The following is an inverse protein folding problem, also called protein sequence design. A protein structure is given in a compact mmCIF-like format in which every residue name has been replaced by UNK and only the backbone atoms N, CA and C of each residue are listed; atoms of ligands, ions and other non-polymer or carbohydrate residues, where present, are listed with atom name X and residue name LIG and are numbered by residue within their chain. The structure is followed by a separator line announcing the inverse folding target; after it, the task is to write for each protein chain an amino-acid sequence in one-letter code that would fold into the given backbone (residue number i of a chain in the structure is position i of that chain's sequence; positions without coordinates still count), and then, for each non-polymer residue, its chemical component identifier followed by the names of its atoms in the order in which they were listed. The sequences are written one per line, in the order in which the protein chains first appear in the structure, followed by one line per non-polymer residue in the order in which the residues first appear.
data_IF_258169952958
#
_entry.id   IF_258169952958
#
_cell.length_a   1.000
_cell.length_b   1.000
_cell.length_c   1.000
_cell.angle_alpha   90.00
_cell.angle_beta   90.00
_cell.angle_gamma   90.00
#
_symmetry.space_group_name_H-M   'P 1'
#
loop_
_entity.id
_entity.type
_entity.pdbx_description
1 polymer ?
#
# COMPACT_ATOMS: atom_id res chain seq x y z
N UNK A 1 -2.60 -7.75 22.96
CA UNK A 1 -1.61 -8.99 23.70
C UNK A 1 -0.27 -8.20 23.79
N UNK A 2 0.27 -8.68 24.92
CA UNK A 2 1.94 -8.40 25.19
C UNK A 2 2.54 -9.41 24.35
N UNK A 3 4.08 -8.88 24.32
CA UNK A 3 4.51 -9.70 23.24
C UNK A 3 5.12 -11.25 23.80
N UNK A 4 4.81 -11.29 25.49
CA UNK A 4 4.85 -12.91 25.74
C UNK A 4 3.56 -13.52 25.91
N UNK A 5 2.42 -13.02 25.89
CA UNK A 5 1.32 -14.03 25.84
C UNK A 5 0.70 -14.11 24.40
N UNK A 6 1.66 -13.44 22.99
CA UNK A 6 1.62 -13.14 22.04
C UNK A 6 2.38 -14.63 21.56
N UNK A 7 3.35 -14.97 21.91
CA UNK A 7 4.78 -15.86 21.93
C UNK A 7 3.86 -17.06 22.77
N UNK A 8 3.58 -16.96 23.75
CA UNK A 8 2.82 -18.73 24.33
C UNK A 8 1.25 -19.16 24.29
N UNK A 9 0.72 -17.86 23.33
CA UNK A 9 -0.49 -18.51 22.44
C UNK A 9 0.16 -18.77 20.60
N UNK A 10 1.03 -18.72 20.32
CA UNK A 10 1.36 -19.01 19.14
C UNK A 10 1.93 -20.42 19.75
N UNK A 11 2.86 -20.53 20.68
CA UNK A 11 3.57 -22.21 20.94
C UNK A 11 2.36 -23.07 21.06
N UNK A 12 1.59 -22.39 21.43
CA UNK A 12 0.11 -23.51 22.21
C UNK A 12 -0.51 -24.09 21.16
N UNK A 13 -0.53 -23.01 19.77
CA UNK A 13 -1.19 -22.88 18.73
C UNK A 13 -0.08 -24.16 17.54
N UNK A 14 0.42 -23.86 17.84
CA UNK A 14 1.61 -24.97 17.18
C UNK A 14 1.51 -26.56 17.74
N UNK A 15 1.49 -26.44 18.87
CA UNK A 15 1.18 -27.75 19.66
C UNK A 15 -0.25 -28.46 19.73
N UNK A 16 -1.32 -27.36 18.49
CA UNK A 16 -2.72 -27.68 18.27
C UNK A 16 -3.28 -27.41 18.56
N UNK A 17 -3.12 -26.58 20.23
CA UNK A 17 -4.51 -26.28 21.19
C UNK A 17 -4.75 -24.24 20.28
N UNK A 18 -6.01 -24.11 19.70
CA UNK A 18 -6.60 -22.92 19.40
C UNK A 18 -6.35 -23.07 18.34
N UNK A 19 -6.87 -21.63 17.79
CA UNK A 19 -6.71 -21.00 16.10
C UNK A 19 -5.28 -20.41 15.68
N UNK A 20 -4.74 -21.39 15.06
CA UNK A 20 -3.05 -20.83 14.74
C UNK A 20 -3.16 -19.85 14.17
N UNK A 21 -3.58 -19.32 12.93
CA UNK A 21 -3.87 -18.38 12.32
C UNK A 21 -4.21 -17.37 13.29
N UNK A 22 -5.09 -17.10 14.26
CA UNK A 22 -5.43 -15.82 14.75
C UNK A 22 -4.20 -15.81 15.70
N UNK A 23 -3.48 -17.14 16.39
CA UNK A 23 -2.24 -16.82 17.33
C UNK A 23 -1.13 -16.08 16.52
N UNK A 24 -1.17 -17.00 15.04
CA UNK A 24 0.17 -16.36 14.12
C UNK A 24 0.16 -15.18 13.61
N UNK A 25 -1.32 -14.63 13.55
CA UNK A 25 -1.40 -13.19 13.36
C UNK A 25 -1.22 -12.56 13.98
N UNK A 26 -1.56 -12.47 15.44
CA UNK A 26 -1.28 -11.72 16.95
C UNK A 26 0.48 -11.79 17.06
N UNK A 27 1.30 -12.71 17.04
CA UNK A 27 2.89 -12.70 16.99
C UNK A 27 3.11 -12.12 15.94
N UNK A 28 2.83 -12.71 14.90
CA UNK A 28 3.29 -11.47 13.46
C UNK A 28 3.28 -10.17 13.73
N UNK A 29 2.12 -9.36 14.54
CA UNK A 29 1.90 -8.04 14.66
C UNK A 29 3.17 -7.37 15.99
N UNK A 30 4.02 -8.43 16.36
CA UNK A 30 5.14 -8.20 17.17
C UNK A 30 6.33 -7.74 16.02
N UNK A 31 7.41 -7.02 16.77
CA UNK A 31 8.52 -7.40 15.92
C UNK A 31 9.41 -8.72 15.74
N UNK A 32 9.41 -9.10 17.12
CA UNK A 32 10.14 -10.36 17.29
C UNK A 32 9.38 -11.46 16.42
N UNK A 33 8.35 -11.72 16.74
CA UNK A 33 7.61 -12.88 16.20
C UNK A 33 7.15 -12.76 13.99
N UNK A 34 7.09 -11.55 13.81
CA UNK A 34 7.29 -10.62 12.43
C UNK A 34 8.89 -11.39 12.05
N UNK A 35 10.02 -11.16 12.54
CA UNK A 35 11.45 -11.96 12.21
C UNK A 35 10.81 -13.30 12.06
N UNK A 36 10.45 -14.00 13.58
CA UNK A 36 10.80 -15.19 13.50
C UNK A 36 9.92 -15.89 12.36
N UNK A 37 8.53 -15.60 12.17
CA UNK A 37 8.10 -15.82 11.26
C UNK A 37 8.75 -15.74 9.43
N UNK A 38 9.25 -14.79 9.31
CA UNK A 38 9.93 -14.58 8.11
C UNK A 38 10.90 -15.37 7.98
N UNK A 39 11.77 -15.90 9.41
CA UNK A 39 12.57 -17.12 9.05
C UNK A 39 12.47 -18.32 8.85
N UNK A 40 10.72 -18.36 9.38
CA UNK A 40 10.14 -20.24 8.90
C UNK A 40 9.56 -19.92 7.82
N UNK A 41 9.27 -18.98 6.95
CA UNK A 41 8.66 -18.92 5.61
C UNK A 41 10.52 -18.61 4.65
N UNK A 42 11.11 -18.36 5.18
CA UNK A 42 12.18 -18.86 4.23
C UNK A 42 12.45 -20.12 4.66
N UNK A 43 12.48 -21.07 5.43
CA UNK A 43 12.90 -22.29 5.50
C UNK A 43 11.52 -23.48 4.46
N UNK A 44 10.31 -22.91 4.52
CA UNK A 44 9.33 -23.22 4.07
C UNK A 44 9.46 -23.24 2.49
N UNK A 45 10.04 -22.29 2.25
CA UNK A 45 10.14 -22.08 0.90
C UNK A 45 11.59 -22.84 0.59
N UNK A 46 12.59 -23.10 1.08
CA UNK A 46 13.86 -23.93 0.79
C UNK A 46 13.46 -25.17 0.89
N UNK A 47 12.32 -25.95 1.43
CA UNK A 47 11.60 -27.25 1.32
C UNK A 47 10.46 -27.13 0.33
N UNK A 48 9.98 -26.14 -0.43
CA UNK A 48 8.62 -26.06 -1.38
C UNK A 48 7.29 -26.48 -0.67
N UNK A 49 7.22 -25.86 0.60
CA UNK A 49 6.06 -26.30 1.30
C UNK A 49 5.32 -25.40 0.98
N UNK A 50 4.52 -25.11 0.07
CA UNK A 50 3.40 -24.19 -0.79
C UNK A 50 2.10 -23.78 0.53
N UNK A 51 1.86 -25.26 1.29
CA UNK A 51 0.94 -24.64 2.23
C UNK A 51 1.04 -24.27 3.40
N UNK A 52 2.42 -23.98 3.85
CA UNK A 52 3.17 -23.60 4.72
C UNK A 52 3.34 -22.34 4.78
N UNK A 53 3.71 -22.03 3.19
CA UNK A 53 3.82 -20.81 2.67
C UNK A 53 2.68 -19.66 2.92
N UNK A 54 1.80 -20.18 2.27
CA UNK A 54 0.34 -19.56 2.64
C UNK A 54 0.31 -19.15 3.52
N UNK A 55 0.14 -20.22 4.41
CA UNK A 55 -0.50 -19.63 6.24
C UNK A 55 0.91 -18.83 6.52
N UNK A 56 1.93 -18.80 6.46
CA UNK A 56 2.88 -18.31 7.03
C UNK A 56 2.94 -17.00 6.23
N UNK A 57 2.51 -16.59 4.91
CA UNK A 57 2.44 -15.19 4.17
C UNK A 57 0.52 -14.42 4.67
N UNK A 58 -0.15 -15.50 4.89
CA UNK A 58 -1.04 -15.01 5.32
C UNK A 58 -1.11 -14.47 6.55
N UNK A 59 -0.68 -14.91 8.10
CA UNK A 59 -0.13 -14.52 9.11
C UNK A 59 0.28 -13.39 9.26
N UNK A 60 1.65 -13.49 8.43
CA UNK A 60 2.90 -11.80 8.12
C UNK A 60 1.69 -10.74 7.48
N UNK A 61 0.84 -10.80 6.97
CA UNK A 61 -0.05 -9.60 6.23
C UNK A 61 -1.06 -8.90 7.02
N UNK A 62 -1.47 -9.91 8.18
CA UNK A 62 -2.69 -10.04 9.09
C UNK A 62 -2.20 -8.97 9.90
N UNK A 63 -0.52 -9.45 10.79
CA UNK A 63 -0.32 -9.25 11.93
C UNK A 63 0.28 -7.95 11.25
N UNK A 64 0.93 -7.71 10.47
CA UNK A 64 1.20 -6.01 9.82
C UNK A 64 0.16 -5.48 9.42
N UNK A 65 -1.00 -5.48 8.92
CA UNK A 65 -1.97 -4.80 8.88
C UNK A 65 -2.51 -4.19 10.76
N UNK A 66 -2.19 -5.63 11.49
CA UNK A 66 -2.92 -4.99 12.96
C UNK A 66 -1.85 -4.56 13.31
N UNK A 67 -0.79 -4.27 13.51
CA UNK A 67 0.21 -3.74 13.63
C UNK A 67 0.40 -1.93 13.44
N UNK A 68 0.37 -2.38 12.41
CA UNK A 68 -0.32 -0.61 11.84
C UNK A 68 -1.67 -0.38 12.18
N UNK A 69 -2.55 -1.14 12.67
CA UNK A 69 -4.16 -0.09 13.20
C UNK A 69 -3.39 0.64 14.36
N UNK A 70 -3.28 -0.69 15.44
CA UNK A 70 -2.63 -0.29 16.56
C UNK A 70 -2.00 1.13 16.76
N UNK A 71 -0.72 0.91 15.52
CA UNK A 71 0.12 2.47 15.51
C UNK A 71 -0.42 3.42 15.53
N UNK A 72 -1.37 3.30 14.44
CA UNK A 72 -2.44 4.42 14.30
C UNK A 72 -3.25 4.92 15.32
N UNK A 73 -3.67 3.69 16.09
CA UNK A 73 -4.70 4.09 17.25
C UNK A 73 -3.41 4.77 17.98
N UNK A 74 -2.02 4.51 18.42
CA UNK A 74 -1.29 5.13 19.32
C UNK A 74 -0.66 6.50 19.26
N UNK A 75 -1.13 7.01 17.70
CA UNK A 75 -0.17 8.19 17.30
C UNK A 75 -1.24 9.35 17.41
N UNK A 76 -2.26 9.88 18.06
CA UNK A 76 -3.34 10.57 18.64
C UNK A 76 -2.62 11.94 19.28
N UNK A 77 -1.06 11.95 19.98
CA UNK A 77 -0.95 12.83 20.73
C UNK A 77 0.11 13.31 19.93
N UNK A 78 0.32 14.70 19.54
CA UNK A 78 1.27 15.22 19.45
C UNK A 78 3.27 15.19 19.87
N UNK A 79 3.59 13.90 19.61
CA UNK A 79 5.03 14.05 19.47
C UNK A 79 5.95 14.84 18.35
N UNK A 80 6.65 15.32 19.51
CA UNK A 80 8.14 16.13 18.53
C UNK A 80 8.42 14.97 17.44
N UNK A 81 8.61 15.57 16.30
CA UNK A 81 8.48 14.72 15.06
C UNK A 81 10.14 14.27 15.54
N UNK A 82 10.88 13.14 15.31
CA UNK A 82 12.19 12.28 15.02
C UNK A 82 12.42 12.57 13.73
N UNK A 83 13.28 13.83 13.82
CA UNK A 83 14.22 13.53 11.99
C UNK A 83 14.66 12.41 11.91
N UNK A 84 14.48 11.97 10.26
CA UNK A 84 14.82 10.59 9.92
C UNK A 84 16.24 10.54 9.66
N UNK A 85 16.72 9.62 9.99
CA UNK A 85 18.45 9.62 9.97
C UNK A 85 18.48 8.77 8.73
N UNK A 86 19.55 8.67 8.61
CA UNK A 86 20.09 7.85 6.95
C UNK A 86 19.94 6.27 7.38
N UNK A 87 20.14 6.17 8.97
CA UNK A 87 19.94 4.67 8.98
C UNK A 87 18.07 3.90 9.20
N UNK A 88 17.66 5.06 9.68
CA UNK A 88 16.35 4.27 9.62
C UNK A 88 15.90 4.43 7.91
N UNK A 89 16.49 5.10 6.80
CA UNK A 89 15.97 4.39 5.53
C UNK A 89 16.24 3.54 4.89
N UNK A 90 18.11 3.15 5.79
CA UNK A 90 18.60 1.69 5.11
C UNK A 90 17.91 0.75 5.54
N UNK A 91 17.24 0.67 6.76
CA UNK A 91 16.32 -0.07 7.60
C UNK A 91 15.04 -0.57 6.90
N UNK A 92 14.59 0.65 6.24
CA UNK A 92 13.26 0.30 4.98
C UNK A 92 14.30 -0.31 4.15
N UNK A 93 14.86 0.27 3.13
CA UNK A 93 15.29 -0.34 2.19
C UNK A 93 15.93 -1.81 2.50
N UNK A 94 16.02 -2.35 3.69
CA UNK A 94 16.59 -3.66 3.65
C UNK A 94 15.15 -4.24 4.08
N UNK A 95 14.01 -3.72 4.90
CA UNK A 95 12.92 -4.12 4.75
C UNK A 95 12.49 -4.60 3.64
N UNK A 96 12.07 -3.83 2.60
CA UNK A 96 11.37 -3.85 1.42
C UNK A 96 12.94 -5.02 0.37
N UNK A 97 14.04 -4.55 0.35
CA UNK A 97 14.74 -5.42 -0.37
C UNK A 97 14.99 -4.15 -1.47
N UNK A 98 15.11 -2.45 -1.16
CA UNK A 98 14.79 -2.09 -2.35
C UNK A 98 16.15 -0.94 -2.43
N UNK A 99 16.44 -0.09 -3.54
CA UNK A 99 17.61 0.68 -3.71
C UNK A 99 16.96 1.96 -2.36
N UNK A 100 18.04 2.96 -1.89
CA UNK A 100 18.03 3.77 -1.09
C UNK A 100 16.75 4.77 -1.82
N UNK A 101 17.54 4.93 -3.36
CA UNK A 101 16.64 6.19 -4.22
C UNK A 101 15.08 5.93 -3.56
N UNK A 102 14.57 4.88 -3.71
CA UNK A 102 13.46 4.62 -3.86
C UNK A 102 12.68 4.65 -2.44
N UNK A 103 13.47 4.69 -1.40
CA UNK A 103 13.07 4.88 0.11
C UNK A 103 13.11 6.29 0.21
N UNK A 104 13.89 7.03 -0.51
CA UNK A 104 14.38 8.19 -0.66
C UNK A 104 12.53 9.20 -1.01
N UNK A 105 12.17 8.21 -2.29
CA UNK A 105 11.01 8.64 -3.08
C UNK A 105 9.78 8.20 -1.76
N UNK A 106 9.57 7.24 -1.23
CA UNK A 106 8.54 6.70 -0.29
C UNK A 106 8.53 7.47 0.73
N UNK A 107 9.74 8.29 1.41
CA UNK A 107 9.62 9.04 2.09
C UNK A 107 9.35 10.28 1.86
N UNK A 108 9.47 11.05 0.56
CA UNK A 108 8.79 12.23 0.22
C UNK A 108 7.12 11.83 0.14
N UNK A 109 7.10 10.56 -0.38
CA UNK A 109 5.46 10.86 -0.75
C UNK A 109 4.71 10.70 0.72
N UNK A 110 5.63 10.07 2.43
CA UNK A 110 5.43 9.72 2.94
C UNK A 110 4.71 11.79 3.64
N UNK A 111 5.48 12.68 3.40
CA UNK A 111 5.85 14.02 3.36
C UNK A 111 4.25 14.58 2.81
N UNK A 112 4.20 14.29 1.31
CA UNK A 112 2.83 14.75 0.51
C UNK A 112 1.87 14.26 1.13
N UNK A 113 1.57 12.99 1.44
CA UNK A 113 0.23 12.69 1.86
C UNK A 113 -0.10 13.28 2.93
N UNK A 114 1.05 13.56 4.07
CA UNK A 114 0.76 14.35 5.52
C UNK A 114 0.65 16.17 5.00
N UNK A 115 0.68 16.75 3.81
CA UNK A 115 0.41 18.36 3.35
C UNK A 115 -1.06 17.68 2.74
N UNK A 116 -1.34 17.24 1.71
CA UNK A 116 -3.00 16.46 1.52
C UNK A 116 -3.98 16.66 2.24
N UNK A 117 -3.31 15.65 3.25
CA UNK A 117 -4.34 15.67 4.45
C UNK A 117 -4.64 16.79 5.16
N UNK A 118 -3.92 18.06 5.43
CA UNK A 118 -4.21 19.01 6.14
C UNK A 118 -4.28 20.24 5.11
N UNK A 119 -4.83 20.00 4.05
CA UNK A 119 -5.02 21.11 3.18
C UNK A 119 -6.27 21.36 3.05
N UNK A 120 -6.94 22.12 2.79
CA UNK A 120 -8.33 22.31 2.31
C UNK A 120 -9.02 21.86 1.41
N UNK A 121 -7.75 21.09 0.35
CA UNK A 121 -8.28 19.80 -0.49
C UNK A 121 -8.54 18.25 -0.16
N UNK A 122 -8.32 18.47 1.19
CA UNK A 122 -8.35 16.75 1.61
C UNK A 122 -10.06 16.62 1.83
N UNK A 123 -10.99 17.35 1.55
CA UNK A 123 -12.24 17.13 1.25
C UNK A 123 -12.85 16.99 -0.07
N UNK A 124 -12.06 17.09 -0.91
CA UNK A 124 -12.54 17.38 -2.38
C UNK A 124 -11.66 16.65 -3.48
N UNK A 125 -10.79 15.72 -3.04
CA UNK A 125 -11.06 14.09 -3.33
C UNK A 125 -10.89 13.03 -2.53
N UNK A 126 -10.60 12.09 -3.69
CA UNK A 126 -10.63 10.21 -3.15
C UNK A 126 -8.71 9.82 -3.52
N UNK A 127 -8.43 9.66 -2.75
CA UNK A 127 -6.91 9.11 -2.70
C UNK A 127 -7.01 7.63 -2.89
N UNK A 128 -6.84 7.17 -4.22
CA UNK A 128 -6.78 5.93 -4.78
C UNK A 128 -5.41 4.96 -5.04
N UNK A 129 -5.98 3.84 -6.17
CA UNK A 129 -4.79 3.22 -6.61
C UNK A 129 -3.43 2.60 -5.50
N UNK A 130 -2.60 2.28 -6.60
CA UNK A 130 -1.55 1.28 -5.48
C UNK A 130 -0.72 2.28 -4.03
N UNK A 131 -0.60 3.24 -4.58
CA UNK A 131 -0.23 3.93 -3.39
C UNK A 131 -1.11 4.03 -2.06
N UNK A 132 -2.81 4.31 -2.11
CA UNK A 132 -3.41 4.09 -1.30
C UNK A 132 -3.56 3.09 -0.94
N UNK A 133 -3.84 1.82 -1.52
CA UNK A 133 -3.43 0.51 -1.10
C UNK A 133 -2.08 0.19 0.09
N UNK A 134 -1.00 0.61 -0.16
CA UNK A 134 0.07 0.23 0.26
C UNK A 134 0.21 1.34 1.67
N UNK A 135 -0.57 1.94 2.03
CA UNK A 135 -0.85 3.37 2.90
C UNK A 135 -2.14 2.94 3.63
N UNK A 136 -3.27 1.69 3.82
CA UNK A 136 -4.19 1.36 4.38
C UNK A 136 -3.73 0.33 4.41
N UNK A 137 -4.50 -1.14 3.63
CA UNK A 137 -4.28 -2.42 3.82
C UNK A 137 -2.92 -3.09 3.87
N UNK A 138 -2.06 -3.01 2.66
CA UNK A 138 -1.01 -3.61 2.74
C UNK A 138 0.26 -3.29 2.60
N UNK A 139 0.48 -2.66 4.08
CA UNK A 139 1.60 -1.69 4.19
C UNK A 139 2.71 -1.82 3.85
N UNK A 140 2.97 -3.74 4.08
CA UNK A 140 4.40 -3.93 3.71
C UNK A 140 4.58 -4.61 2.31
N UNK A 141 3.62 -4.89 1.54
CA UNK A 141 3.77 -6.29 0.53
C UNK A 141 4.70 -5.10 -0.24
N UNK A 142 4.43 -4.05 -0.56
CA UNK A 142 5.50 -3.25 -1.58
C UNK A 142 5.25 -1.39 -1.32
N UNK A 143 6.51 -0.98 -1.76
CA UNK A 143 6.10 0.55 -2.02
C UNK A 143 5.61 0.78 -3.10
N UNK A 144 5.40 2.16 -3.02
CA UNK A 144 4.35 2.82 -4.26
C UNK A 144 4.99 4.01 -4.40
N UNK A 145 4.99 4.24 -5.56
CA UNK A 145 5.36 5.67 -6.06
C UNK A 145 4.77 6.84 -6.44
N UNK A 146 3.31 6.31 -7.10
CA UNK A 146 2.69 7.50 -7.69
C UNK A 146 1.39 8.09 -6.80
N UNK A 147 0.72 8.89 -6.73
CA UNK A 147 -0.26 9.56 -6.28
C UNK A 147 -1.23 9.75 -7.52
N UNK A 148 -2.68 8.38 -6.77
CA UNK A 148 -3.68 9.04 -7.79
C UNK A 148 -4.58 9.44 -7.13
N UNK A 149 -5.42 10.38 -7.66
CA UNK A 149 -6.57 11.14 -7.00
C UNK A 149 -7.55 11.32 -7.82
N UNK A 150 -8.81 11.02 -7.32
CA UNK A 150 -10.30 11.60 -7.60
C UNK A 150 -11.00 12.58 -7.28
N UNK A 151 -10.36 13.64 -8.39
CA UNK A 151 -11.09 15.03 -7.89
C UNK A 151 -12.53 14.74 -7.73
N UNK A 152 -13.47 15.14 -6.67
CA UNK A 152 -14.70 14.57 -6.28
C UNK A 152 -15.71 16.22 -6.70
N UNK A 153 -15.54 17.15 -6.99
CA UNK A 153 -15.79 18.65 -7.22
C UNK A 153 -14.64 19.27 -8.07
N UNK A 154 -14.73 20.63 -8.71
CA UNK A 154 -13.73 21.22 -9.90
C UNK A 154 -11.97 21.07 -9.71
N UNK A 155 -11.83 20.13 -10.84
CA UNK A 155 -10.91 19.62 -10.56
C UNK A 155 -9.81 20.88 -10.75
N UNK A 156 -9.64 21.80 -11.58
CA UNK A 156 -8.75 22.55 -11.51
C UNK A 156 -8.36 23.08 -10.32
N UNK A 157 -9.61 23.96 -9.67
CA UNK A 157 -9.49 24.40 -8.29
C UNK A 157 -8.81 23.43 -7.11
N UNK A 158 -8.84 22.24 -7.26
CA UNK A 158 -8.40 21.27 -6.43
C UNK A 158 -7.10 21.13 -6.64
N UNK A 159 -6.85 20.84 -8.36
CA UNK A 159 -5.60 20.79 -8.40
C UNK A 159 -4.55 21.96 -7.89
N UNK A 160 -4.50 23.55 -7.93
CA UNK A 160 -4.62 24.42 -7.34
C UNK A 160 -4.03 24.29 -5.97
N UNK A 161 -5.28 24.12 -5.10
CA UNK A 161 -5.15 23.89 -3.78
C UNK A 161 -4.12 22.67 -3.31
N UNK A 162 -4.07 21.63 -4.27
CA UNK A 162 -2.63 20.28 -4.05
C UNK A 162 -1.84 20.90 -4.15
N UNK A 163 -1.64 22.05 -5.40
CA UNK A 163 -0.01 22.11 -5.76
C UNK A 163 0.69 23.10 -4.54
N UNK A 164 -0.17 24.20 -4.02
CA UNK A 164 -0.30 25.21 -2.98
C UNK A 164 0.16 24.61 -2.33
N UNK A 165 -0.58 23.16 -1.49
CA UNK A 165 -0.21 22.64 -0.23
C UNK A 165 1.11 21.94 -0.24
N UNK A 166 1.45 21.26 -1.01
CA UNK A 166 2.37 20.44 -1.59
C UNK A 166 3.63 20.92 -1.59
N UNK A 167 3.67 22.39 -1.93
CA UNK A 167 4.85 23.41 -2.44
C UNK A 167 5.35 24.15 -0.83
N UNK A 168 4.44 24.40 0.09
CA UNK A 168 4.36 25.27 1.49
C UNK A 168 4.81 24.82 2.03
N UNK A 169 4.30 22.86 1.97
CA UNK A 169 4.82 21.76 2.85
C UNK A 169 6.08 21.23 2.94
N UNK A 170 6.53 20.97 1.56
CA UNK A 170 7.56 20.37 1.44
C UNK A 170 8.84 21.12 0.90
N UNK A 171 8.61 22.67 1.08
CA UNK A 171 9.53 23.41 1.76
C UNK A 171 10.42 24.01 2.43
N UNK A 172 9.43 23.29 3.43
CA UNK A 172 10.58 23.04 5.03
C UNK A 172 11.43 22.10 5.11
N UNK A 173 10.77 21.15 4.57
CA UNK A 173 11.19 19.26 4.68
C UNK A 173 12.15 18.75 3.47
N UNK A 174 11.74 19.40 2.11
CA UNK A 174 12.61 18.61 1.23
C UNK A 174 13.29 19.94 0.10
N UNK A 175 12.90 21.07 0.21
CA UNK A 175 13.21 22.59 0.02
C UNK A 175 11.73 22.61 -1.15
N UNK A 176 12.93 23.59 -2.30
CA UNK A 176 11.55 23.93 -2.94
C UNK A 176 11.74 22.79 -4.31
N UNK A 177 10.19 22.91 -4.75
CA UNK A 177 9.90 21.62 -5.50
C UNK A 177 9.77 22.37 -6.94
N UNK A 178 9.56 21.91 -7.83
CA UNK A 178 9.17 21.72 -8.98
C UNK A 178 8.52 20.82 -9.91
N UNK A 179 6.92 21.49 -10.16
CA UNK A 179 6.17 21.16 -11.17
C UNK A 179 6.27 20.99 -13.11
N UNK A 180 6.36 20.12 -13.45
CA UNK A 180 6.57 19.91 -15.04
C UNK A 180 5.06 18.38 -15.56
N UNK A 181 4.14 19.55 -15.90
CA UNK A 181 3.49 19.79 -15.83
C UNK A 181 3.28 20.44 -14.55
N UNK A 182 2.48 21.71 -14.22
CA UNK A 182 1.19 21.81 -13.18
C UNK A 182 0.12 20.65 -13.02
N UNK A 183 -0.16 19.90 -12.00
CA UNK A 183 -1.51 19.32 -11.84
C UNK A 183 -2.37 19.76 -12.49
N UNK A 184 -2.92 21.28 -12.24
CA UNK A 184 -3.71 21.91 -12.51
C UNK A 184 -3.98 22.30 -14.34
N UNK A 185 -2.87 21.75 -14.89
CA UNK A 185 -2.70 22.05 -16.27
C UNK A 185 -2.91 20.63 -17.04
N UNK A 186 -2.66 19.17 -16.44
CA UNK A 186 -3.11 17.78 -17.14
C UNK A 186 -4.75 17.69 -17.37
N UNK A 187 -4.71 16.73 -17.87
CA UNK A 187 -6.41 16.48 -18.38
C UNK A 187 -5.99 14.96 -18.27
N UNK A 188 -7.89 14.39 -17.91
CA UNK A 188 -8.07 12.77 -18.18
C UNK A 188 -7.09 12.30 -17.25
N UNK A 189 -6.01 11.08 -17.69
CA UNK A 189 -5.30 10.56 -17.48
C UNK A 189 -3.63 10.90 -17.44
N UNK A 190 -3.65 12.18 -18.01
CA UNK A 190 -2.09 12.80 -18.12
C UNK A 190 -1.90 13.20 -16.47
N UNK A 191 -0.56 12.30 -15.93
CA UNK A 191 0.24 12.97 -14.65
C UNK A 191 0.96 14.25 -14.34
N UNK A 192 0.95 14.71 -13.50
CA UNK A 192 2.03 16.12 -13.70
C UNK A 192 3.32 15.36 -12.57
N UNK A 193 4.84 15.78 -12.65
CA UNK A 193 5.19 15.41 -12.20
C UNK A 193 5.87 16.32 -11.22
N UNK A 194 5.87 15.95 -9.83
CA UNK A 194 6.84 16.65 -9.14
C UNK A 194 8.25 16.67 -8.93
N UNK A 195 9.25 17.43 -9.18
CA UNK A 195 10.56 17.29 -9.14
C UNK A 195 11.21 18.29 -7.93
N UNK A 196 12.04 16.92 -6.88
CA UNK A 196 12.49 17.99 -5.66
C UNK A 196 13.98 18.22 -6.12
N UNK A 197 13.86 19.17 -5.32
CA UNK A 197 15.56 19.50 -5.37
C UNK A 197 16.58 18.47 -5.12
N UNK A 198 16.55 16.94 -4.02
CA UNK A 198 17.13 16.33 -4.51
C UNK A 198 17.26 15.29 -5.41
N UNK A 199 16.56 15.64 -6.85
CA UNK A 199 16.35 14.61 -8.22
C UNK A 199 15.23 13.65 -7.86
N UNK A 200 14.64 13.52 -6.67
CA UNK A 200 13.77 12.92 -6.56
C UNK A 200 12.19 13.26 -7.17
N UNK A 201 12.02 12.14 -8.38
CA UNK A 201 10.47 12.26 -8.79
C UNK A 201 9.26 11.37 -8.74
N UNK A 202 8.42 12.53 -8.85
CA UNK A 202 7.23 11.68 -8.29
C UNK A 202 5.95 12.15 -8.91
N UNK A 203 5.41 11.21 -9.60
CA UNK A 203 4.39 11.19 -10.20
C UNK A 203 3.12 11.24 -10.00
N UNK A 204 2.18 12.42 -9.93
CA UNK A 204 0.27 12.63 -9.20
C UNK A 204 -0.33 12.62 -10.78
N UNK A 205 -1.47 11.85 -10.39
CA UNK A 205 -2.62 12.24 -11.46
C UNK A 205 -3.72 12.60 -10.94
N UNK A 206 -4.58 12.96 -11.42
CA UNK A 206 -5.80 13.25 -11.22
C UNK A 206 -6.69 12.97 -12.29
N UNK A 207 -7.76 12.17 -11.97
CA UNK A 207 -8.61 12.01 -12.84
C UNK A 207 -10.09 13.11 -12.33
N UNK A 208 -10.97 12.71 -13.03
CA UNK A 208 -12.88 13.44 -12.42
C UNK A 208 -13.46 12.33 -11.92
N UNK A 209 -14.24 12.64 -10.68
CA UNK A 209 -15.24 11.77 -10.54
C UNK A 209 -16.16 10.87 -11.56
N UNK A 210 -16.49 12.18 -12.50
CA UNK A 210 -17.36 11.31 -13.66
C UNK A 210 -16.68 10.11 -14.56
N UNK A 211 -15.30 10.64 -14.73
CA UNK A 211 -14.73 9.71 -15.29
C UNK A 211 -13.95 8.16 -14.81
N UNK A 212 -14.68 7.86 -13.37
CA UNK A 212 -14.07 6.38 -12.84
C UNK A 212 -15.75 6.28 -12.05
N UNK A 213 -15.48 4.75 -12.07
CA UNK A 213 -16.36 3.73 -11.17
C UNK A 213 -16.88 4.73 -9.25
N UNK A 214 -17.63 5.00 -9.43
CA UNK A 214 -18.41 5.49 -7.96
C UNK A 214 -18.01 4.43 -6.77
N UNK A 215 -16.92 4.08 -6.64
CA UNK A 215 -16.39 2.99 -5.02
C UNK A 215 -16.59 3.93 -4.02
N UNK A 216 -17.09 2.73 -3.51
CA UNK A 216 -17.61 3.34 -1.93
C UNK A 216 -16.32 3.56 -0.97
N UNK A 217 -16.24 5.06 -0.68
CA UNK A 217 -14.78 5.34 0.45
C UNK A 217 -15.16 5.32 1.62
N UNK A 218 -13.98 5.35 2.16
CA UNK A 218 -14.30 5.79 3.86
C UNK A 218 -12.74 6.61 3.98
N UNK A 219 -12.89 7.86 5.48
CA UNK A 219 -11.91 8.46 5.51
C UNK A 219 -11.10 7.41 6.47
N UNK A 220 -9.79 7.09 6.00
CA UNK A 220 -9.17 6.66 6.54
C UNK A 220 -7.55 6.71 7.10
N UNK A 221 -7.18 6.65 8.48
CA UNK A 221 -5.60 6.66 8.77
C UNK A 221 -4.55 6.06 8.28
N UNK A 222 -3.91 6.96 7.31
CA UNK A 222 -2.70 6.42 6.73
C UNK A 222 -1.79 5.88 7.39
N UNK A 223 -1.02 4.91 7.21
CA UNK A 223 0.35 4.07 7.83
C UNK A 223 1.37 5.86 6.87
N UNK A 224 2.34 6.23 7.95
CA UNK A 224 3.40 7.13 7.97
C UNK A 224 4.20 6.24 8.56
N UNK A 225 4.97 5.59 7.59
CA UNK A 225 6.28 4.69 7.96
C UNK A 225 7.43 5.70 8.22
N UNK A 226 7.72 7.25 8.32
CA UNK A 226 9.02 7.75 8.70
C UNK A 226 8.39 9.00 10.09
N UNK A 227 8.83 8.70 10.77
CA UNK A 227 8.71 9.55 12.55
C UNK A 227 8.68 10.78 12.19
N UNK A 228 9.11 11.58 10.81
CA UNK A 228 9.37 12.91 11.23
C UNK A 228 7.96 13.47 9.88
N UNK A 229 7.27 12.40 9.05
CA UNK A 229 6.11 12.73 8.54
C UNK A 229 4.98 12.68 10.02
N UNK A 230 3.90 13.74 9.38
CA UNK A 230 2.78 14.08 10.41
C UNK A 230 1.49 12.88 9.87
N UNK A 231 1.19 12.27 10.96
CA UNK A 231 -0.18 11.90 10.89
C UNK A 231 -0.99 11.82 9.84
N UNK A 232 -1.54 11.11 8.93
CA UNK A 232 -2.29 12.15 8.17
C UNK A 232 -3.64 10.63 7.66
N UNK A 233 -4.76 11.42 7.05
CA UNK A 233 -6.21 10.61 7.47
C UNK A 233 -6.66 11.07 5.77
N UNK A 234 -6.59 10.81 4.87
CA UNK A 234 -7.41 10.73 3.70
C UNK A 234 -8.87 9.76 3.35
N UNK A 235 -10.01 10.35 2.32
CA UNK A 235 -10.59 9.29 2.44
C UNK A 235 -9.79 8.71 0.90
N UNK A 236 -10.13 7.46 1.30
CA UNK A 236 -9.65 6.24 0.35
C UNK A 236 -10.96 5.24 -0.02
N UNK A 237 -10.59 4.19 -0.92
CA UNK A 237 -11.72 3.07 -0.85
C UNK A 237 -11.88 2.39 0.43
N UNK A 238 -12.64 1.65 0.27
CA UNK A 238 -13.12 0.71 1.45
C UNK A 238 -12.31 -0.31 0.88
N UNK A 239 -12.57 -1.63 1.99
CA UNK A 239 -11.52 -2.68 1.37
C UNK A 239 -12.09 -3.14 0.43
N UNK A 240 -13.22 -3.83 0.52
CA UNK A 240 -14.38 -4.31 -0.79
C UNK A 240 -13.66 -3.11 -1.86
N UNK A 241 -13.87 -2.08 -1.92
CA UNK A 241 -14.15 -1.12 -3.19
C UNK A 241 -12.14 -1.40 -3.79
N UNK A 242 -11.46 -1.52 -3.00
CA UNK A 242 -10.01 -2.41 -3.19
C UNK A 242 -9.87 -3.08 -4.35
N UNK A 243 -10.18 -4.18 -3.06
CA UNK A 243 -10.26 -5.42 -4.17
C UNK A 243 -11.03 -5.59 -5.65
N UNK A 244 -12.49 -5.09 -5.01
CA UNK A 244 -13.61 -4.93 -6.74
C UNK A 244 -12.12 -4.04 -7.85
N UNK A 245 -11.99 -2.62 -7.49
CA UNK A 245 -11.17 -1.95 -8.55
C UNK A 245 -9.62 -2.51 -8.88
N UNK A 246 -9.36 -3.99 -8.21
CA UNK A 246 -8.23 -3.91 -8.51
C UNK A 246 -8.25 -5.44 -9.53
N UNK A 247 -9.56 -5.84 -9.26
CA UNK A 247 -9.58 -6.87 -10.48
C UNK A 247 -10.58 -6.72 -11.48
N UNK A 248 -10.99 -5.33 -11.40
CA UNK A 248 -11.03 -4.41 -12.58
C UNK A 248 -9.95 -4.19 -13.44
N UNK A 249 -9.05 -3.95 -13.14
CA UNK A 249 -7.83 -2.75 -13.21
C UNK A 249 -6.97 -4.36 -13.86
N UNK A 250 -7.06 -5.47 -13.46
CA UNK A 250 -6.47 -6.85 -13.56
C UNK A 250 -6.97 -7.32 -14.73
N UNK A 251 -8.21 -7.31 -14.71
CA UNK A 251 -9.28 -7.70 -16.08
C UNK A 251 -8.99 -6.68 -17.42
N UNK A 252 -8.26 -5.80 -17.01
CA UNK A 252 -8.90 -4.95 -18.37
C UNK A 252 -6.64 -4.40 -18.53
N UNK A 253 -5.75 -4.93 -17.71
CA UNK A 253 -4.84 -4.48 -18.68
C UNK A 253 -3.81 -5.55 -18.08
N UNK A 254 -4.32 -6.46 -17.09
CA UNK A 254 -3.05 -7.48 -16.86
C UNK A 254 -1.90 -7.01 -16.45
N UNK A 255 -1.85 -6.14 -15.92
CA UNK A 255 -0.54 -5.32 -15.15
C UNK A 255 -0.45 -6.10 -13.77
N UNK A 256 1.13 -7.04 -14.00
CA UNK A 256 1.59 -7.79 -12.82
C UNK A 256 1.75 -7.29 -11.68
N UNK A 257 1.91 -6.12 -11.16
CA UNK A 257 1.27 -4.85 -9.79
C UNK A 257 -0.11 -5.14 -9.58
N UNK A 258 -0.93 -5.61 -10.39
CA UNK A 258 -2.64 -5.63 -9.94
C UNK A 258 -2.65 -7.17 -9.40
N UNK A 259 -2.04 -8.39 -9.74
CA UNK A 259 -2.37 -9.62 -9.94
C UNK A 259 -1.60 -9.40 -8.45
N UNK A 260 -0.17 -9.00 -8.14
CA UNK A 260 0.66 -8.93 -6.87
C UNK A 260 -0.26 -8.34 -5.33
N UNK A 261 -1.31 -7.10 -6.36
CA UNK A 261 -1.78 -6.22 -5.12
C UNK A 261 -2.98 -7.16 -4.55
N UNK A 262 -3.84 -7.59 -5.55
CA UNK A 262 -4.85 -9.04 -5.54
C UNK A 262 -4.32 -10.40 -4.61
N UNK A 263 -3.14 -10.72 -4.80
CA UNK A 263 -2.36 -11.91 -4.05
C UNK A 263 -2.56 -11.51 -2.39
N UNK A 264 -2.03 -10.10 -2.22
CA UNK A 264 -1.79 -9.67 -0.64
C UNK A 264 -3.81 -9.53 -0.22
N UNK A 265 -4.53 -9.04 -0.85
CA UNK A 265 -5.59 -8.93 -0.63
C UNK A 265 -6.28 -10.17 -0.01
N UNK A 266 -5.92 -11.09 -0.97
CA UNK A 266 -6.70 -12.37 -0.92
C UNK A 266 -6.08 -13.42 0.49
N UNK A 267 -4.77 -13.09 0.91
CA UNK A 267 -4.02 -13.18 1.88
C UNK A 267 -4.88 -12.52 3.20
N UNK A 268 -5.23 -11.35 2.90
CA UNK A 268 -5.87 -10.86 4.13
C UNK A 268 -7.10 -11.16 4.05
N UNK A 269 -7.70 -11.64 3.47
CA UNK A 269 -9.63 -12.32 3.10
C UNK A 269 -10.01 -10.92 2.61
N UNK A 270 -9.63 -9.54 2.11
CA UNK A 270 -10.51 -8.70 1.39
C UNK A 270 -11.02 -9.17 0.35
N UNK A 271 -10.82 -10.26 -0.43
CA UNK A 271 -11.83 -10.90 -2.11
C UNK A 271 -12.81 -11.77 -1.17
N UNK A 272 -13.68 -10.90 -0.82
CA UNK A 272 -14.92 -11.37 0.16
C UNK A 272 -15.91 -11.09 -0.58
N UNK A 273 -17.44 -11.40 -0.20
CA UNK A 273 -19.03 -11.59 -0.53
C UNK A 273 -19.16 -9.33 -0.52
N UNK A 274 -18.31 -9.01 0.03
CA UNK A 274 -18.82 -7.67 -0.29
C UNK A 274 -17.68 -6.94 -1.05
N UNK A 275 -16.14 -7.30 -1.25
CA UNK A 275 -15.85 -7.07 -2.89
C UNK A 275 -16.52 -7.45 -3.57
N UNK A 276 -17.13 -8.77 -3.97
CA UNK A 276 -18.39 -9.20 -4.90
C UNK A 276 -19.27 -8.36 -5.31
N UNK A 277 -19.81 -8.02 -4.44
CA UNK A 277 -21.06 -7.32 -4.47
C UNK A 277 -20.71 -5.45 -5.13
N UNK A 278 -19.37 -4.99 -4.48
CA UNK A 278 -18.83 -3.67 -4.83
C UNK A 278 -18.18 -3.91 -6.37
N UNK A 279 -17.98 -4.79 -6.79
CA UNK A 279 -17.58 -5.71 -8.09
C UNK A 279 -18.80 -5.21 -9.10
N UNK A 280 -19.68 -6.24 -8.79
CA UNK A 280 -21.24 -6.32 -9.34
C UNK A 280 -21.99 -4.64 -9.22
N UNK A 281 -21.64 -3.85 -8.17
CA UNK A 281 -22.44 -2.56 -8.60
C UNK A 281 -21.60 -1.14 -9.09
N UNK A 282 -20.27 -1.01 -9.30
CA UNK A 282 -19.70 -0.36 -9.39
C UNK A 282 -18.77 -1.14 -10.63
N UNK A 283 -18.37 -2.29 -10.81
CA UNK A 283 -17.14 -2.60 -11.86
C UNK A 283 -18.06 -2.80 -13.05
N UNK A 284 -17.81 -4.11 -13.48
CA UNK A 284 -18.37 -4.46 -14.97
C UNK A 284 -19.35 -4.98 -15.13
N UNK A 285 -20.09 -4.99 -13.59
CA UNK A 285 -21.45 -5.95 -13.51
C UNK A 285 -21.58 -6.97 -13.15
N UNK A 286 -20.95 -8.47 -13.95
CA UNK A 286 -20.75 -9.79 -13.91
C UNK A 286 -19.58 -9.84 -13.40
N UNK A 287 -19.23 -11.17 -12.21
CA UNK A 287 -18.38 -11.45 -11.62
C UNK A 287 -17.36 -11.92 -12.85
N UNK A 288 -16.07 -11.63 -12.85
CA UNK A 288 -15.29 -12.21 -13.33
C UNK A 288 -15.26 -13.88 -13.29
N UNK A 289 -14.83 -14.75 -14.43
CA UNK A 289 -14.70 -16.03 -14.77
C UNK A 289 -13.40 -16.22 -14.38
N UNK A 290 -12.65 -17.77 -13.93
CA UNK A 290 -11.96 -18.14 -13.94
C UNK A 290 -10.33 -18.21 -15.35
N UNK A 291 -11.11 -17.60 -15.77
CA UNK A 291 -10.33 -16.84 -17.41
C UNK A 291 -9.56 -16.17 -17.06
N UNK A 292 -9.56 -14.56 -16.41
CA UNK A 292 -9.30 -13.91 -16.09
C UNK A 292 -7.60 -14.43 -15.76
N UNK A 293 -7.72 -15.49 -14.88
CA UNK A 293 -6.49 -15.97 -13.91
C UNK A 293 -5.79 -17.08 -15.05
N UNK A 294 -6.22 -17.22 -16.63
CA UNK A 294 -5.86 -17.95 -17.06
C UNK A 294 -4.40 -17.93 -17.63
N UNK A 295 -3.91 -16.78 -17.83
CA UNK A 295 -2.40 -16.40 -17.88
C UNK A 295 -1.69 -15.48 -16.88
N UNK A 296 -1.28 -15.79 -16.80
CA UNK A 296 -0.24 -15.06 -15.30
C UNK A 296 1.37 -14.37 -16.24
N UNK A 297 1.23 -13.12 -15.64
CA UNK A 297 2.92 -12.40 -16.17
C UNK A 297 4.17 -13.50 -16.24
N UNK A 298 4.50 -13.13 -17.37
CA UNK A 298 6.19 -13.70 -17.51
C UNK A 298 7.35 -13.54 -16.75
N UNK A 299 8.37 -14.23 -16.33
CA UNK A 299 9.15 -13.64 -14.88
C UNK A 299 9.87 -12.15 -15.81
N UNK A 300 9.98 -12.40 -16.52
CA UNK A 300 10.78 -10.75 -16.77
C UNK A 300 9.89 -9.46 -16.49
N UNK A 301 8.35 -10.13 -17.18
CA UNK A 301 7.66 -9.04 -16.84
C UNK A 301 7.50 -8.37 -15.35
N UNK A 302 7.43 -9.48 -14.17
CA UNK A 302 7.47 -9.74 -12.89
C UNK A 302 8.64 -8.69 -12.42
N UNK A 303 9.55 -9.68 -12.60
CA UNK A 303 10.91 -8.76 -12.18
C UNK A 303 10.82 -7.77 -12.38
N UNK A 304 10.71 -7.11 -13.83
CA UNK A 304 10.22 -5.59 -14.15
C UNK A 304 9.69 -4.66 -13.32
N UNK A 305 8.59 -5.06 -13.44
CA UNK A 305 7.35 -4.33 -12.81
C UNK A 305 7.43 -4.16 -11.03
N UNK A 306 7.98 -5.02 -10.77
CA UNK A 306 8.03 -5.02 -9.15
C UNK A 306 9.62 -4.58 -8.55
N UNK A 307 11.20 -4.90 -8.91
CA UNK A 307 11.83 -4.66 -8.86
C UNK A 307 12.42 -3.72 -8.20
N UNK A 308 11.64 -2.75 -8.18
CA UNK A 308 11.98 -1.23 -7.71
C UNK A 308 11.20 -1.06 -6.68
N UNK A 309 10.24 -2.20 -6.39
CA UNK A 309 8.87 -1.72 -5.29
C UNK A 309 9.02 -2.13 -4.15
N UNK A 310 9.22 -3.79 -4.38
CA UNK A 310 9.55 -4.82 -3.27
C UNK A 310 10.66 -6.06 -3.57
N UNK A 311 11.01 -6.95 -2.63
CA UNK A 311 11.97 -8.03 -2.72
C UNK A 311 10.86 -9.12 -3.95
N UNK A 312 12.21 -9.09 -4.72
CA UNK A 312 12.13 -9.95 -5.77
C UNK A 312 11.27 -11.92 -5.91
N UNK A 313 11.72 -11.73 -4.78
CA UNK A 313 11.60 -13.57 -4.05
C UNK A 313 9.96 -13.93 -4.16
N UNK A 314 9.53 -12.74 -3.58
CA UNK A 314 8.13 -13.10 -3.52
C UNK A 314 7.29 -12.81 -4.96
N UNK A 315 7.85 -12.54 -6.01
CA UNK A 315 7.39 -12.65 -7.19
C UNK A 315 7.94 -14.15 -7.66
N UNK A 316 8.82 -14.32 -7.41
CA UNK A 316 9.33 -15.77 -8.08
C UNK A 316 8.70 -16.87 -7.53
N UNK A 317 7.95 -16.53 -6.95
CA UNK A 317 6.78 -17.86 -6.07
C UNK A 317 5.56 -17.73 -7.39
N UNK A 318 5.38 -16.35 -7.52
CA UNK A 318 3.70 -16.55 -8.30
C UNK A 318 3.92 -17.15 -9.65
N UNK A 319 5.26 -16.92 -10.47
CA UNK A 319 5.46 -17.81 -11.86
C UNK A 319 5.38 -19.54 -11.57
N UNK A 320 5.76 -19.82 -10.34
CA UNK A 320 5.86 -21.48 -10.43
C UNK A 320 4.48 -22.01 -10.14
N UNK A 321 3.59 -21.38 -10.02
CA UNK A 321 2.01 -21.81 -10.11
C UNK A 321 0.98 -21.24 -11.32
N UNK A 322 1.78 -20.61 -12.38
CA UNK A 322 0.61 -20.39 -13.52
C UNK A 322 1.03 -21.52 -14.47
#
# INVERSE_FOLDING_TARGET
MSPPDARAAFDAAEDGAGDWMSAATAFAATPEGHKELLGSLAIAQLLADTSQQDRLHAALLRGELAAAEQARSSAREPRTLAAVSNKDLQAVADDFGVALEQVRRDHAVSHILSALSRSEAAAHFTFYGGTALSRTLLPRLRLSEDIDLIADTDRTTTAQTIEHAIETHLARTHGEVTWEPRLSATRGTESAVLRLRSGVLIKVQMMTAHDVAAWPTAPTPLVQRYPDARPATLTVFTPASFAAAKTVAWADRKAARDLYDLWGLALLGAIDDAAAEAFRRHGTGTLPGDWIFSEAPSEDTWTTALAHQGRSESVRRMLCES
#
